data_IF_925059618550
#
_entry.id   IF_925059618550
#
_cell.length_a   1.000
_cell.length_b   1.000
_cell.length_c   1.000
_cell.angle_alpha   90.00
_cell.angle_beta   90.00
_cell.angle_gamma   90.00
#
_symmetry.space_group_name_H-M   'P 1'
#
loop_
_entity.id
_entity.type
_entity.pdbx_description
1 polymer ?
#
# COMPACT_ATOMS: atom_id res chain seq x y z
N UNK A 1 1.86 -6.22 -27.05
CA UNK A 1 0.88 -5.36 -26.58
C UNK A 1 1.05 -4.98 -25.04
N UNK A 2 0.47 -3.66 -24.53
CA UNK A 2 1.03 -3.50 -23.21
C UNK A 2 0.03 -4.29 -22.47
N UNK A 3 0.61 -4.80 -21.15
CA UNK A 3 -0.24 -5.24 -20.01
C UNK A 3 -0.24 -4.58 -18.81
N UNK A 4 -1.65 -3.87 -18.36
CA UNK A 4 -1.39 -3.23 -17.59
C UNK A 4 -1.81 -3.55 -16.26
N UNK A 5 -2.58 -5.02 -16.39
CA UNK A 5 -2.96 -5.82 -14.97
C UNK A 5 -1.77 -6.53 -14.73
N UNK A 6 -0.31 -6.13 -15.31
CA UNK A 6 1.08 -6.74 -15.19
C UNK A 6 1.86 -5.28 -14.31
N UNK A 7 1.17 -4.64 -14.01
CA UNK A 7 1.51 -2.83 -13.60
C UNK A 7 1.01 -2.70 -12.35
N UNK A 8 1.53 -1.17 -11.75
CA UNK A 8 1.01 -0.90 -10.81
C UNK A 8 1.53 0.98 -11.11
N UNK A 9 0.87 1.67 -11.60
CA UNK A 9 1.33 2.97 -11.24
C UNK A 9 2.01 3.67 -10.40
N UNK A 10 1.62 3.24 -9.15
CA UNK A 10 1.92 3.22 -7.98
C UNK A 10 1.84 1.61 -6.70
N UNK A 11 2.77 1.47 -6.38
CA UNK A 11 2.62 -0.03 -5.76
C UNK A 11 1.29 -0.11 -4.16
N UNK A 12 0.96 -0.45 -4.06
CA UNK A 12 -0.08 -1.16 -2.27
C UNK A 12 0.89 -0.34 -1.31
N UNK A 13 0.76 0.97 -0.71
CA UNK A 13 0.94 1.33 0.42
C UNK A 13 0.06 2.91 1.30
N UNK A 14 0.33 2.94 2.98
CA UNK A 14 -0.24 3.83 3.13
C UNK A 14 0.36 4.99 3.38
N UNK A 15 0.22 6.32 3.46
CA UNK A 15 0.99 7.29 3.78
C UNK A 15 1.00 7.45 4.99
N UNK A 16 3.00 7.79 5.33
CA UNK A 16 3.20 8.31 6.57
C UNK A 16 2.84 9.21 7.84
N UNK A 17 2.12 10.29 6.67
CA UNK A 17 1.90 11.62 7.43
C UNK A 17 0.74 11.68 8.33
N UNK A 18 0.43 12.79 8.14
CA UNK A 18 -1.33 13.06 8.56
C UNK A 18 -2.55 12.86 7.78
N UNK A 19 -2.18 14.26 6.97
CA UNK A 19 -3.56 14.28 6.19
C UNK A 19 -2.54 14.08 4.63
N UNK A 20 -3.21 13.74 3.73
CA UNK A 20 -2.66 13.86 2.23
C UNK A 20 -4.02 14.39 1.11
N UNK A 21 -3.63 15.58 0.63
CA UNK A 21 -4.70 16.24 -0.62
C UNK A 21 -4.53 15.70 -2.02
N UNK A 22 -4.85 14.95 -2.35
CA UNK A 22 -4.90 14.97 -3.75
C UNK A 22 -5.63 15.17 -4.76
N UNK A 23 -5.17 16.19 -5.07
CA UNK A 23 -5.76 16.80 -6.78
C UNK A 23 -5.66 15.22 -7.61
N UNK A 24 -6.47 15.28 -8.79
CA UNK A 24 -6.29 14.26 -9.81
C UNK A 24 -7.38 14.68 -10.97
N UNK A 25 -6.55 14.48 -12.30
CA UNK A 25 -7.38 14.25 -13.74
C UNK A 25 -8.34 13.66 -13.73
N UNK A 26 -9.15 13.35 -14.61
CA UNK A 26 -10.34 12.99 -14.75
C UNK A 26 -10.01 11.38 -15.44
N UNK A 27 -8.74 10.38 -15.42
CA UNK A 27 -8.85 9.49 -15.57
C UNK A 27 -8.64 8.12 -14.43
N UNK A 28 -8.87 8.72 -13.23
CA UNK A 28 -8.20 8.19 -12.13
C UNK A 28 -7.51 7.07 -12.00
N UNK A 29 -7.88 5.75 -11.40
CA UNK A 29 -7.05 4.50 -10.93
C UNK A 29 -6.49 4.71 -9.86
N UNK A 30 -6.74 5.37 -8.83
CA UNK A 30 -7.02 5.09 -7.63
C UNK A 30 -7.65 4.37 -6.97
N UNK A 31 -6.74 3.34 -6.11
CA UNK A 31 -7.97 2.08 -5.60
C UNK A 31 -7.65 2.47 -4.05
N UNK A 32 -8.57 2.17 -3.01
CA UNK A 32 -8.16 2.16 -1.84
C UNK A 32 -8.82 0.69 -1.58
N UNK A 33 -8.25 0.50 0.30
CA UNK A 33 -8.64 -0.84 0.68
C UNK A 33 -10.09 -0.41 1.38
N UNK A 34 -11.08 -1.57 1.68
CA UNK A 34 -12.20 -1.37 2.37
C UNK A 34 -12.04 -2.71 3.35
N UNK A 35 -13.24 -2.75 3.87
CA UNK A 35 -13.37 -3.87 4.97
C UNK A 35 -12.62 -4.78 5.53
N UNK A 36 -11.41 -4.03 5.63
CA UNK A 36 -10.61 -4.23 6.86
C UNK A 36 -9.18 -4.64 5.97
N UNK A 37 -9.18 -3.97 4.88
CA UNK A 37 -8.08 -4.65 3.60
C UNK A 37 -8.19 -5.93 2.75
N UNK A 38 -9.53 -6.39 3.12
CA UNK A 38 -9.87 -7.34 2.31
C UNK A 38 -10.94 -6.85 1.06
N UNK A 39 -10.81 -6.04 0.92
CA UNK A 39 -11.76 -5.31 -0.47
C UNK A 39 -10.94 -3.91 -1.31
N UNK A 40 -11.13 -4.09 -2.67
CA UNK A 40 -10.74 -2.61 -3.23
C UNK A 40 -11.73 -1.82 -3.57
N UNK A 41 -11.71 -0.93 -3.20
CA UNK A 41 -12.86 0.49 -4.12
C UNK A 41 -12.47 1.01 -4.94
N UNK A 42 -12.37 1.53 -6.09
CA UNK A 42 -11.67 2.47 -6.96
C UNK A 42 -12.65 3.84 -7.09
N UNK A 43 -11.82 4.83 -6.63
CA UNK A 43 -11.90 6.36 -5.97
C UNK A 43 -12.25 7.06 -7.42
N UNK A 44 -13.67 6.88 -7.89
CA UNK A 44 -14.08 8.04 -9.34
C UNK A 44 -13.42 9.44 -8.89
N UNK A 45 -12.69 9.83 -9.97
CA UNK A 45 -12.66 11.54 -9.92
C UNK A 45 -13.68 12.47 -10.26
N UNK A 46 -13.87 13.51 -9.32
CA UNK A 46 -14.37 14.25 -9.24
C UNK A 46 -14.41 15.80 -9.60
N UNK A 47 -15.08 16.49 -10.61
CA UNK A 47 -14.47 17.83 -11.14
C UNK A 47 -14.29 18.78 -9.92
N UNK A 48 -13.09 19.60 -10.00
CA UNK A 48 -12.73 20.34 -8.73
C UNK A 48 -12.63 20.14 -7.37
N UNK A 49 -12.85 18.21 -7.42
CA UNK A 49 -12.80 17.98 -5.75
C UNK A 49 -11.53 17.43 -5.37
N UNK A 50 -10.81 17.71 -4.75
CA UNK A 50 -9.93 16.79 -3.94
C UNK A 50 -10.01 15.64 -3.14
N UNK A 51 -9.35 14.45 -3.23
CA UNK A 51 -9.44 13.88 -2.45
C UNK A 51 -8.32 13.50 -1.42
N UNK A 52 -9.28 13.22 -0.17
CA UNK A 52 -8.70 13.39 1.42
C UNK A 52 -8.12 12.17 2.02
N UNK A 53 -6.92 11.84 2.52
CA UNK A 53 -7.06 10.62 3.19
C UNK A 53 -6.29 10.82 4.23
N UNK A 54 -6.24 9.80 5.24
CA UNK A 54 -5.19 9.72 6.68
C UNK A 54 -3.98 8.96 6.73
N UNK A 55 -3.20 9.69 7.09
CA UNK A 55 -1.91 8.80 7.11
C UNK A 55 -1.64 7.89 8.66
N UNK A 56 -0.43 7.58 8.33
CA UNK A 56 -0.01 6.36 9.38
C UNK A 56 0.03 7.49 10.99
N UNK A 57 0.37 8.29 10.82
CA UNK A 57 0.58 9.81 12.09
C UNK A 57 -0.79 9.46 12.62
N UNK A 58 -1.61 9.88 11.90
CA UNK A 58 -3.27 10.08 12.38
C UNK A 58 -4.20 8.93 12.85
N UNK A 59 -3.46 7.92 12.48
CA UNK A 59 -3.82 6.34 12.95
C UNK A 59 -3.18 6.40 14.58
N UNK A 60 -1.87 6.53 14.69
CA UNK A 60 -1.50 6.83 15.96
C UNK A 60 -2.07 7.58 16.91
N UNK A 61 -2.14 8.97 16.03
CA UNK A 61 -2.85 9.86 17.29
C UNK A 61 -4.46 9.68 17.80
N UNK A 62 -4.87 8.89 17.10
CA UNK A 62 -6.16 8.45 17.24
C UNK A 62 -6.55 7.55 17.86
N UNK A 63 -5.46 6.86 18.66
CA UNK A 63 -5.21 5.34 18.89
C UNK A 63 -6.13 4.10 18.41
N UNK A 64 -6.08 4.18 16.83
CA UNK A 64 -5.89 3.34 16.06
C UNK A 64 -7.55 3.35 15.65
N UNK A 65 -8.33 4.04 16.29
CA UNK A 65 -9.73 4.50 15.51
C UNK A 65 -9.91 5.49 14.37
N UNK A 66 -9.07 5.67 13.69
CA UNK A 66 -8.80 6.24 11.89
C UNK A 66 -7.69 4.71 11.99
N UNK A 67 -8.21 4.58 10.66
CA UNK A 67 -7.28 3.74 9.71
C UNK A 67 -6.44 4.69 8.67
N UNK A 68 -5.06 3.85 8.52
CA UNK A 68 -4.43 4.64 7.64
C UNK A 68 -4.95 4.60 6.13
N UNK A 69 -5.20 4.96 5.34
CA UNK A 69 -5.73 4.80 3.61
C UNK A 69 -4.54 3.83 3.15
N UNK A 70 -4.77 2.59 3.16
CA UNK A 70 -3.71 1.59 2.21
C UNK A 70 -4.54 1.92 1.17
N UNK A 71 -3.66 2.16 -0.03
CA UNK A 71 -4.14 2.45 -1.55
C UNK A 71 -3.27 1.96 -2.61
N UNK A 72 -3.57 1.86 -3.68
CA UNK A 72 -2.62 2.27 -5.19
C UNK A 72 -3.24 2.35 -5.87
N UNK A 73 -2.36 2.78 -7.06
CA UNK A 73 -2.48 3.05 -8.55
C UNK A 73 -2.67 2.02 -9.35
N UNK A 74 -3.79 1.79 -10.54
CA UNK A 74 -3.66 0.99 -11.41
C UNK A 74 -3.21 1.88 -12.76
N UNK A 75 -3.00 1.06 -13.61
CA UNK A 75 -2.46 1.47 -14.86
C UNK A 75 -3.67 1.25 -15.82
N UNK A 76 -4.03 2.24 -17.14
CA UNK A 76 -4.80 1.75 -17.90
C UNK A 76 -3.64 1.83 -19.29
N UNK A 77 -3.84 1.15 -20.31
CA UNK A 77 -3.30 1.07 -21.75
C UNK A 77 -3.75 1.95 -22.83
N UNK A 78 -4.82 2.96 -22.89
CA UNK A 78 -5.52 4.33 -22.96
C UNK A 78 -4.95 5.58 -23.13
N UNK A 79 -4.46 6.20 -22.32
CA UNK A 79 -4.61 7.13 -21.10
C UNK A 79 -3.75 7.76 -20.51
N UNK A 80 -2.35 8.51 -20.83
CA UNK A 80 -1.76 8.93 -19.32
C UNK A 80 -2.49 9.89 -18.40
N UNK A 81 -2.16 9.35 -16.90
CA UNK A 81 -2.73 9.75 -15.86
C UNK A 81 -1.57 10.64 -15.19
N UNK A 82 -2.45 12.10 -14.50
CA UNK A 82 -1.74 12.76 -13.69
C UNK A 82 -2.50 13.23 -12.45
N UNK A 83 -1.91 13.37 -11.21
CA UNK A 83 -2.08 13.58 -10.35
C UNK A 83 -0.93 14.59 -9.43
N UNK A 84 -1.78 15.69 -8.19
CA UNK A 84 -0.91 16.23 -7.51
C UNK A 84 -1.19 15.60 -6.02
N UNK A 85 -0.06 15.04 -5.35
CA UNK A 85 -0.10 15.04 -3.87
C UNK A 85 0.24 15.94 -3.18
N UNK A 86 -0.20 16.18 -1.96
CA UNK A 86 -0.04 17.32 -0.73
C UNK A 86 0.08 17.01 -0.04
N UNK A 87 1.35 16.57 0.95
CA UNK A 87 1.33 15.59 2.01
C UNK A 87 1.50 16.82 3.37
N UNK A 88 0.59 16.83 3.95
CA UNK A 88 0.65 17.53 5.58
C UNK A 88 1.46 16.37 6.50
N UNK A 89 2.94 16.56 6.49
CA UNK A 89 3.63 15.90 7.50
C UNK A 89 3.89 16.50 9.02
N UNK A 90 3.67 15.55 10.21
CA UNK A 90 3.92 16.77 11.19
C UNK A 90 6.06 17.34 11.26
N UNK A 91 6.14 18.02 12.03
CA UNK A 91 8.04 18.07 12.06
C UNK A 91 8.39 16.93 12.61
N UNK A 92 9.84 16.73 12.04
CA UNK A 92 10.55 15.95 12.54
C UNK A 92 10.83 14.85 13.76
N UNK A 93 10.91 15.86 14.63
CA UNK A 93 10.55 15.54 16.46
C UNK A 93 9.48 16.00 16.75
N UNK A 94 8.55 15.75 16.13
CA UNK A 94 7.28 16.01 16.51
C UNK A 94 6.89 14.27 17.03
N UNK A 95 6.59 14.56 18.29
CA UNK A 95 6.01 13.02 19.43
C UNK A 95 4.70 12.28 18.05
N UNK A 96 4.77 11.02 18.60
CA UNK A 96 3.42 10.10 18.05
C UNK A 96 3.60 9.64 19.15
N UNK A 97 2.15 9.71 19.81
CA UNK A 97 1.62 9.24 20.77
C UNK A 97 0.15 9.20 20.79
N UNK A 98 -0.72 8.24 20.87
CA UNK A 98 -2.32 8.43 21.05
C UNK A 98 -2.41 9.84 22.50
N UNK A 99 -2.93 10.49 21.32
CA UNK A 99 -3.90 11.80 22.06
C UNK A 99 -4.86 11.48 23.21
N UNK A 100 -5.66 10.01 22.89
CA UNK A 100 -6.78 10.07 24.04
C UNK A 100 -6.65 8.15 24.01
N UNK A 101 -7.06 7.91 25.22
CA UNK A 101 -7.14 6.67 25.24
C UNK A 101 -8.19 6.39 26.35
N UNK A 102 -9.35 6.21 25.76
CA UNK A 102 -10.64 5.70 26.73
C UNK A 102 -10.42 4.26 27.63
N UNK A 103 -11.48 4.54 28.73
CA UNK A 103 -11.40 3.48 29.44
C UNK A 103 -11.07 1.80 28.93
N UNK A 104 -10.71 0.91 29.42
CA UNK A 104 -10.70 0.08 29.04
C UNK A 104 -9.86 -0.48 27.34
N UNK A 105 -9.81 0.75 26.63
CA UNK A 105 -8.76 0.99 25.79
C UNK A 105 -7.38 0.16 25.70
N UNK A 106 -6.78 -0.14 25.11
CA UNK A 106 -5.43 -0.71 24.44
C UNK A 106 -4.44 0.57 24.26
N UNK A 107 -3.71 1.11 24.54
CA UNK A 107 -2.84 1.57 23.38
C UNK A 107 -2.03 1.13 22.84
N UNK A 108 -2.37 1.94 21.29
CA UNK A 108 -1.89 1.11 19.44
C UNK A 108 -0.04 1.09 20.05
N UNK A 109 0.36 2.23 20.82
CA UNK A 109 1.65 2.03 20.83
C UNK A 109 2.19 2.22 22.48
N UNK A 110 3.32 1.97 22.93
CA UNK A 110 3.71 1.30 24.24
C UNK A 110 4.45 2.71 24.55
N UNK A 111 5.25 3.42 24.12
CA UNK A 111 6.33 4.37 24.20
C UNK A 111 6.33 5.71 22.93
N UNK A 112 6.02 6.80 22.83
CA UNK A 112 6.14 7.78 22.44
C UNK A 112 7.68 7.64 21.51
N UNK A 113 7.67 8.10 20.21
CA UNK A 113 8.45 8.32 19.61
C UNK A 113 8.36 9.09 18.54
N UNK A 114 9.75 9.79 17.90
CA UNK A 114 9.27 10.40 16.57
C UNK A 114 9.22 10.52 15.92
N UNK A 115 8.30 11.12 14.73
CA UNK A 115 7.76 10.96 13.48
C UNK A 115 8.81 10.81 12.62
N UNK A 116 10.02 11.70 12.84
CA UNK A 116 11.33 10.71 11.91
C UNK A 116 11.81 9.08 12.51
N UNK A 117 11.62 8.66 13.54
CA UNK A 117 11.82 7.37 13.70
C UNK A 117 10.54 6.15 13.27
N UNK A 118 9.28 7.19 13.51
CA UNK A 118 8.42 6.11 12.82
C UNK A 118 8.75 6.27 11.33
N UNK A 119 8.92 7.18 10.76
CA UNK A 119 9.13 7.12 9.09
C UNK A 119 10.25 6.26 8.66
N UNK A 120 11.51 6.02 9.67
CA UNK A 120 12.74 5.72 9.37
C UNK A 120 11.83 3.89 9.90
N UNK A 121 10.70 3.46 10.68
CA UNK A 121 10.23 2.09 10.89
C UNK A 121 9.56 1.49 9.82
N UNK A 122 8.66 2.33 9.70
CA UNK A 122 7.69 2.04 7.90
C UNK A 122 8.47 2.26 7.07
N UNK A 123 9.88 2.71 6.57
CA UNK A 123 10.19 2.48 5.46
C UNK A 123 11.46 1.11 5.56
N UNK A 124 12.01 0.99 6.48
CA UNK A 124 12.47 -0.29 6.48
C UNK A 124 11.51 -1.81 6.23
N UNK A 125 10.64 -1.46 7.12
CA UNK A 125 9.10 -2.41 7.34
C UNK A 125 8.97 -3.09 5.61
N UNK A 126 8.60 -1.69 5.27
CA UNK A 126 8.31 -1.65 3.19
C UNK A 126 9.07 -2.62 2.63
N UNK A 127 10.39 -2.13 2.70
CA UNK A 127 11.79 -2.63 1.85
C UNK A 127 11.59 -3.43 2.60
N UNK A 128 11.72 -4.45 3.83
CA UNK A 128 11.51 -5.44 4.50
C UNK A 128 10.36 -6.39 3.45
N UNK A 129 8.83 -6.31 3.78
CA UNK A 129 8.23 -6.51 3.09
C UNK A 129 8.01 -6.93 1.43
N UNK A 130 9.05 -6.03 0.56
CA UNK A 130 9.56 -5.58 -0.66
C UNK A 130 10.29 -7.25 -0.70
N UNK A 131 11.48 -7.42 -0.08
CA UNK A 131 12.19 -8.59 -0.30
C UNK A 131 11.62 -9.42 -0.22
N UNK A 132 10.60 -9.81 0.93
CA UNK A 132 10.13 -10.85 1.04
C UNK A 132 8.81 -11.57 -0.32
N UNK A 133 7.98 -10.27 -0.63
CA UNK A 133 7.63 -10.72 -1.95
C UNK A 133 8.09 -11.19 -2.93
N UNK A 134 9.44 -11.10 -3.08
CA UNK A 134 10.62 -10.82 -4.06
C UNK A 134 10.99 -12.55 -4.15
N UNK A 135 11.13 -12.78 -2.86
CA UNK A 135 11.85 -14.22 -2.60
C UNK A 135 10.86 -15.12 -2.83
N UNK A 136 9.28 -15.13 -2.51
CA UNK A 136 7.89 -15.85 -2.72
C UNK A 136 7.78 -15.79 -4.44
N UNK A 137 7.57 -14.97 -4.98
CA UNK A 137 7.67 -14.52 -6.54
C UNK A 137 8.87 -15.84 -7.18
N UNK A 138 10.04 -15.90 -6.73
CA UNK A 138 10.93 -16.69 -7.28
C UNK A 138 10.79 -18.43 -7.01
N UNK A 139 10.26 -18.53 -5.74
CA UNK A 139 10.12 -19.80 -4.97
C UNK A 139 9.33 -20.66 -6.02
N UNK A 140 7.65 -19.44 -6.20
CA UNK A 140 6.96 -19.78 -7.06
C UNK A 140 7.23 -20.46 -8.85
N UNK A 141 8.36 -19.38 -8.99
CA UNK A 141 8.59 -19.88 -10.35
C UNK A 141 9.34 -20.62 -10.50
N UNK A 142 10.49 -21.35 -9.26
CA UNK A 142 11.06 -22.44 -9.30
C UNK A 142 10.35 -23.81 -9.01
N UNK A 143 8.91 -23.52 -8.59
CA UNK A 143 8.04 -24.83 -8.28
C UNK A 143 7.31 -24.99 -9.69
N UNK A 144 6.76 -23.88 -10.35
CA UNK A 144 6.69 -23.76 -11.78
C UNK A 144 7.40 -24.64 -12.73
N UNK A 145 8.41 -24.24 -12.75
CA UNK A 145 10.04 -25.16 -13.61
C UNK A 145 10.26 -26.29 -13.50
N UNK A 146 9.95 -26.49 -12.32
CA UNK A 146 10.09 -27.91 -11.65
C UNK A 146 8.62 -28.95 -12.03
N UNK A 147 7.75 -28.35 -11.95
CA UNK A 147 6.55 -29.04 -12.40
C UNK A 147 6.78 -28.98 -14.22
N UNK A 148 7.27 -28.11 -14.69
CA UNK A 148 7.04 -28.31 -16.25
C UNK A 148 8.25 -29.47 -16.39
N UNK A 149 9.25 -29.19 -15.80
CA UNK A 149 10.65 -30.69 -16.02
C UNK A 149 9.78 -31.87 -16.10
N UNK A 150 9.12 -32.26 -15.05
CA UNK A 150 8.56 -33.38 -14.49
C UNK A 150 7.60 -33.78 -15.54
N UNK A 151 6.70 -32.63 -15.68
CA UNK A 151 5.82 -33.15 -16.72
C UNK A 151 6.16 -33.82 -17.68
N UNK A 152 7.02 -32.96 -18.64
CA UNK A 152 7.80 -33.38 -19.96
C UNK A 152 8.26 -34.44 -19.56
N UNK A 153 9.14 -35.19 -18.50
CA UNK A 153 9.67 -35.95 -19.09
C UNK A 153 8.70 -37.48 -18.43
N UNK A 154 7.27 -36.94 -17.84
CA UNK A 154 6.48 -38.54 -17.64
C UNK A 154 5.60 -38.26 -19.76
N UNK A 155 5.76 -37.20 -20.36
CA UNK A 155 5.02 -37.40 -21.43
C UNK A 155 6.16 -38.13 -22.55
N UNK A 156 7.31 -38.01 -22.31
CA UNK A 156 8.61 -38.60 -23.27
C UNK A 156 8.54 -40.22 -23.00
N UNK A 157 7.88 -40.53 -21.57
CA UNK A 157 7.83 -42.19 -21.29
C UNK A 157 6.79 -42.96 -21.77
N UNK A 158 5.77 -41.94 -22.60
CA UNK A 158 4.44 -42.16 -22.90
C UNK A 158 4.36 -42.77 -24.40
N UNK A 159 5.46 -41.70 -24.47
CA UNK A 159 5.84 -41.93 -26.64
C UNK A 159 6.89 -42.77 -26.91
N UNK A 160 7.33 -43.53 -25.98
CA UNK A 160 7.51 -44.73 -26.19
C UNK A 160 7.90 -46.11 -26.12
#
# INVERSE_FOLDING_TARGET
>A
MPSPDLTLGLKRHTDPGLITLLLQDQVGGLQATRDGGNTWITVRPIPGAFVVNLGDYGHYLSNGRFKSADHQVAVNSTSSRLSIAAFLNPAPNAQVYPVKIEEGEKAVMDEPISFTEMYKRKMNNDLHLARLKKISKQEESLLEDDNKDKSCKNLQQILA
#
